data_IF_353793760643
#
_entry.id   IF_353793760643
#
_cell.length_a   1.000
_cell.length_b   1.000
_cell.length_c   1.000
_cell.angle_alpha   90.00
_cell.angle_beta   90.00
_cell.angle_gamma   90.00
#
_symmetry.space_group_name_H-M   'P 1'
#
loop_
_entity.id
_entity.type
_entity.pdbx_description
1 polymer ?
#
# COMPACT_ATOMS: atom_id res chain seq x y z
N UNK A 1 -7.96 -9.88 -21.55
CA UNK A 1 -8.58 -10.84 -20.16
C UNK A 1 -7.78 -11.45 -19.48
N UNK A 2 -7.46 -12.60 -20.16
CA UNK A 2 -6.59 -13.61 -20.00
C UNK A 2 -5.40 -13.17 -19.48
N UNK A 3 -4.85 -12.82 -20.60
CA UNK A 3 -3.16 -12.31 -20.23
C UNK A 3 -2.93 -11.09 -19.21
N UNK A 4 -4.02 -10.18 -18.93
CA UNK A 4 -3.87 -8.81 -17.99
C UNK A 4 -4.02 -9.70 -16.95
N UNK A 5 -4.79 -10.68 -16.43
CA UNK A 5 -5.21 -11.43 -15.44
C UNK A 5 -4.05 -12.14 -15.03
N UNK A 6 -2.90 -12.96 -15.98
CA UNK A 6 -1.79 -13.43 -15.86
C UNK A 6 -0.32 -12.60 -15.61
N UNK A 7 -0.74 -11.86 -16.16
CA UNK A 7 -0.38 -10.27 -15.94
C UNK A 7 0.22 -10.06 -14.52
N UNK A 8 -1.21 -9.89 -14.20
CA UNK A 8 -1.80 -9.28 -13.30
C UNK A 8 -1.63 -9.98 -11.56
N UNK A 9 -1.29 -11.37 -11.92
CA UNK A 9 -0.83 -12.66 -11.31
C UNK A 9 0.73 -12.18 -10.43
N UNK A 10 1.11 -12.39 -11.79
CA UNK A 10 2.84 -11.91 -11.66
C UNK A 10 3.18 -11.40 -11.52
N UNK A 11 2.49 -9.87 -11.28
CA UNK A 11 3.08 -8.87 -10.34
C UNK A 11 3.36 -8.82 -8.83
N UNK A 12 1.49 -9.30 -8.64
CA UNK A 12 1.29 -9.36 -7.44
C UNK A 12 1.75 -10.29 -6.42
N UNK A 13 2.64 -11.46 -7.48
CA UNK A 13 3.37 -12.62 -7.04
C UNK A 13 5.17 -11.92 -6.35
N UNK A 14 5.24 -11.45 -7.53
CA UNK A 14 6.90 -10.97 -7.67
C UNK A 14 7.19 -10.02 -7.12
N UNK A 15 6.16 -8.54 -7.03
CA UNK A 15 6.58 -7.82 -6.78
C UNK A 15 6.78 -7.31 -4.97
N UNK A 16 5.48 -7.78 -4.50
CA UNK A 16 5.66 -8.03 -2.77
C UNK A 16 6.90 -8.46 -2.26
N UNK A 17 7.20 -9.71 -3.04
CA UNK A 17 8.28 -10.85 -2.55
C UNK A 17 9.58 -9.67 -2.31
N UNK A 18 9.99 -8.85 -4.08
CA UNK A 18 11.12 -8.38 -4.25
C UNK A 18 10.87 -6.98 -2.71
N UNK A 19 9.58 -6.49 -2.70
CA UNK A 19 9.66 -5.02 -2.09
C UNK A 19 9.40 -5.73 -0.66
N UNK A 20 9.67 -6.90 0.02
CA UNK A 20 8.81 -7.15 1.22
C UNK A 20 9.79 -6.37 2.55
N UNK A 21 11.58 -6.67 2.06
CA UNK A 21 11.76 -6.47 2.96
C UNK A 21 12.01 -4.25 3.40
N UNK A 22 11.80 -3.83 2.03
CA UNK A 22 11.64 -2.69 2.72
C UNK A 22 10.29 -2.36 3.09
N UNK A 23 8.86 -3.06 2.48
CA UNK A 23 7.48 -2.66 3.59
C UNK A 23 7.81 -2.88 4.79
N UNK A 24 8.73 -4.02 5.18
CA UNK A 24 9.07 -4.30 6.34
C UNK A 24 9.73 -3.30 7.32
N UNK A 25 10.46 -2.36 6.50
CA UNK A 25 11.56 -1.53 7.26
C UNK A 25 10.34 -0.40 7.51
N UNK A 26 9.35 -0.01 6.35
CA UNK A 26 8.42 1.07 6.53
C UNK A 26 7.40 0.46 7.30
N UNK A 27 6.80 -0.44 7.55
CA UNK A 27 6.06 -0.71 8.75
C UNK A 27 6.83 -0.78 9.92
N UNK A 28 7.37 -1.25 10.42
CA UNK A 28 9.05 -1.10 12.00
C UNK A 28 9.00 0.20 11.99
N UNK A 29 9.11 1.37 11.02
CA UNK A 29 9.37 2.87 11.02
C UNK A 29 8.51 3.62 12.01
N UNK A 30 7.15 2.89 10.95
CA UNK A 30 5.93 3.85 11.22
C UNK A 30 5.21 3.08 12.86
N UNK A 31 5.84 1.99 13.03
CA UNK A 31 5.42 1.18 14.43
C UNK A 31 6.25 1.24 15.46
N UNK A 32 7.13 1.65 15.51
CA UNK A 32 8.35 2.27 16.93
C UNK A 32 8.28 3.40 17.22
N UNK A 33 8.68 3.70 18.43
CA UNK A 33 8.91 5.16 18.60
C UNK A 33 10.03 5.88 18.24
N UNK A 34 9.87 7.04 18.49
CA UNK A 34 10.73 7.87 18.21
C UNK A 34 12.33 7.61 18.68
N UNK A 35 13.32 7.05 18.12
CA UNK A 35 14.57 7.03 18.98
C UNK A 35 14.75 5.01 18.56
N UNK A 36 14.25 4.69 18.30
CA UNK A 36 13.83 3.28 18.10
C UNK A 36 14.93 2.91 17.18
N UNK A 37 16.24 2.33 16.67
CA UNK A 37 16.61 1.72 15.73
C UNK A 37 16.28 0.66 14.91
N UNK A 38 15.16 0.83 13.66
CA UNK A 38 14.94 -0.27 12.93
C UNK A 38 15.57 -1.17 12.96
N UNK A 39 17.04 -0.11 12.12
CA UNK A 39 17.73 -0.88 11.08
C UNK A 39 18.58 -2.65 11.50
N UNK A 40 18.89 -3.14 13.30
CA UNK A 40 19.60 -3.51 13.50
C UNK A 40 18.66 -5.02 13.55
N UNK A 41 17.04 -4.34 13.61
CA UNK A 41 16.37 -5.98 14.07
C UNK A 41 15.81 -6.59 12.22
N UNK A 42 16.06 -5.57 10.84
CA UNK A 42 16.07 -5.67 9.82
C UNK A 42 17.02 -6.79 9.76
N UNK A 43 17.94 -7.13 9.73
CA UNK A 43 18.36 -8.08 8.84
C UNK A 43 19.07 -9.49 9.86
N UNK A 44 17.72 -9.07 10.78
CA UNK A 44 17.79 -11.17 11.80
C UNK A 44 16.54 -11.78 10.54
N UNK A 45 15.76 -11.17 9.91
CA UNK A 45 14.88 -12.03 8.92
C UNK A 45 13.96 -10.86 7.98
N UNK A 46 15.10 -11.02 7.02
CA UNK A 46 14.31 -9.60 6.50
C UNK A 46 13.51 -10.21 4.97
N UNK A 47 13.11 -11.43 5.08
CA UNK A 47 11.69 -12.06 4.39
C UNK A 47 10.44 -12.61 5.11
N UNK A 48 10.65 -12.04 6.46
CA UNK A 48 9.75 -12.28 7.32
C UNK A 48 8.16 -11.51 7.08
N UNK A 49 7.04 -12.55 6.79
CA UNK A 49 5.64 -11.74 5.94
C UNK A 49 5.69 -12.15 5.03
N UNK A 50 6.57 -12.49 4.10
CA UNK A 50 6.58 -12.42 2.48
C UNK A 50 5.53 -13.02 1.87
N UNK A 51 5.36 -14.36 2.65
CA UNK A 51 4.01 -15.50 2.10
C UNK A 51 3.38 -14.28 2.43
N UNK A 52 2.29 -13.89 3.44
CA UNK A 52 1.48 -12.87 3.67
C UNK A 52 1.54 -11.70 2.55
N UNK A 53 2.41 -10.82 2.25
CA UNK A 53 2.85 -9.99 1.24
C UNK A 53 2.46 -10.14 -0.09
N UNK A 54 2.57 -11.35 -0.54
CA UNK A 54 2.32 -11.89 -1.89
C UNK A 54 0.91 -12.34 -1.98
N UNK A 55 0.62 -13.13 -0.59
CA UNK A 55 -1.38 -13.34 -0.41
C UNK A 55 -1.71 -12.06 -0.81
N UNK A 56 -1.59 -11.10 -0.15
CA UNK A 56 -2.32 -9.57 0.07
C UNK A 56 -2.17 -9.08 -1.25
N UNK A 57 -1.15 -8.92 -2.19
CA UNK A 57 -0.30 -8.61 -3.54
C UNK A 57 -1.60 -9.23 -4.89
N UNK A 58 -1.62 -10.85 -4.56
CA UNK A 58 -2.27 -11.26 -5.59
C UNK A 58 -3.69 -11.34 -5.43
N UNK A 59 -4.39 -10.99 -3.94
CA UNK A 59 -5.64 -10.99 -3.67
C UNK A 59 -5.96 -9.69 -4.34
N UNK A 60 -5.32 -8.64 -3.82
CA UNK A 60 -5.68 -7.39 -4.72
C UNK A 60 -5.27 -7.19 -6.38
N UNK A 61 -4.90 -7.59 -6.83
CA UNK A 61 -4.58 -7.80 -8.20
C UNK A 61 -5.61 -8.64 -8.88
N UNK A 62 -5.97 -9.61 -8.83
CA UNK A 62 -7.04 -10.52 -8.53
C UNK A 62 -8.25 -9.58 -8.49
N UNK A 63 -8.68 -9.21 -7.91
CA UNK A 63 -10.21 -7.95 -7.38
C UNK A 63 -9.74 -7.51 -8.47
N UNK A 64 -8.90 -6.25 -8.16
CA UNK A 64 -9.24 -5.21 -9.23
C UNK A 64 -8.79 -5.53 -10.88
N UNK A 65 -8.24 -6.64 -11.29
CA UNK A 65 -8.89 -6.54 -12.54
C UNK A 65 -10.12 -7.29 -12.92
N UNK A 66 -10.58 -8.50 -12.15
CA UNK A 66 -12.21 -8.96 -12.33
C UNK A 66 -13.24 -7.67 -11.63
N UNK A 67 -12.73 -6.62 -10.93
CA UNK A 67 -14.29 -5.52 -11.04
C UNK A 67 -13.64 -4.62 -12.07
N UNK A 68 -12.78 -4.11 -12.60
CA UNK A 68 -12.58 -3.05 -13.15
C UNK A 68 -13.15 -2.83 -14.54
N UNK A 69 -13.56 -4.23 -14.86
CA UNK A 69 -14.20 -4.21 -16.27
C UNK A 69 -15.86 -3.78 -16.11
N UNK A 70 -16.14 -4.14 -14.67
CA UNK A 70 -17.99 -3.94 -14.05
C UNK A 70 -17.87 -2.20 -13.62
N UNK A 71 -16.45 -1.27 -13.61
CA UNK A 71 -16.83 -0.63 -12.74
C UNK A 71 -17.06 0.94 -13.46
N UNK A 72 -17.44 0.88 -15.03
CA UNK A 72 -17.87 1.67 -16.02
C UNK A 72 -16.94 2.79 -15.84
N UNK A 73 -16.69 3.71 -16.91
CA UNK A 73 -16.10 4.19 -18.09
C UNK A 73 -15.15 5.72 -17.63
N UNK A 74 -15.39 6.22 -16.29
CA UNK A 74 -14.68 6.72 -15.36
C UNK A 74 -13.16 6.27 -14.70
N UNK A 75 -12.19 6.62 -15.25
CA UNK A 75 -10.83 5.96 -15.01
C UNK A 75 -10.41 6.29 -13.34
N UNK A 76 -10.95 7.23 -13.22
CA UNK A 76 -10.59 7.74 -11.37
C UNK A 76 -11.67 7.24 -10.40
N UNK A 77 -13.02 6.61 -10.44
CA UNK A 77 -14.02 6.46 -10.08
C UNK A 77 -14.16 4.97 -9.86
N UNK A 78 -13.68 4.01 -10.86
CA UNK A 78 -13.62 2.69 -11.19
C UNK A 78 -12.75 2.18 -10.76
N UNK A 79 -11.21 3.28 -10.91
CA UNK A 79 -9.68 2.47 -10.08
C UNK A 79 -9.96 2.61 -8.60
N UNK A 80 -10.43 3.94 -7.70
CA UNK A 80 -11.27 3.89 -6.95
C UNK A 80 -11.82 2.91 -5.84
N UNK A 81 -13.15 2.51 -6.40
CA UNK A 81 -13.93 1.47 -6.15
C UNK A 81 -13.97 0.06 -6.27
N UNK A 82 -12.62 -0.12 -7.23
CA UNK A 82 -11.66 -1.21 -7.30
C UNK A 82 -10.84 -1.46 -6.29
N UNK A 83 -10.20 -0.67 -5.65
CA UNK A 83 -8.88 -0.47 -4.82
C UNK A 83 -9.98 -0.63 -3.55
N UNK A 84 -10.96 0.43 -3.21
CA UNK A 84 -11.74 -0.01 -2.30
C UNK A 84 -11.97 -1.76 -1.66
N UNK A 85 -12.72 -2.11 -2.98
CA UNK A 85 -13.12 -3.45 -3.06
C UNK A 85 -11.79 -4.33 -2.30
N UNK A 86 -11.14 -4.58 -3.11
CA UNK A 86 -10.12 -4.93 -3.15
C UNK A 86 -8.55 -5.08 -1.63
N UNK A 87 -9.13 -4.00 -0.97
CA UNK A 87 -8.54 -3.55 0.32
C UNK A 87 -9.21 -4.22 1.05
N UNK A 88 -10.82 -4.04 1.05
CA UNK A 88 -11.94 -5.05 1.84
C UNK A 88 -11.72 -6.45 1.96
N UNK A 89 -11.17 -7.02 0.76
CA UNK A 89 -10.86 -8.39 0.91
C UNK A 89 -9.90 -8.71 1.34
N UNK A 90 -8.72 -7.88 0.95
CA UNK A 90 -7.19 -8.26 1.85
C UNK A 90 -7.21 -7.53 2.46
N UNK A 91 -8.16 -7.25 3.67
CA UNK A 91 -7.73 -6.75 4.90
C UNK A 91 -7.28 -7.47 6.14
N UNK A 92 -7.90 -8.78 6.60
CA UNK A 92 -7.68 -9.96 7.09
C UNK A 92 -6.12 -10.38 7.03
N UNK A 93 -5.80 -10.56 5.68
CA UNK A 93 -4.38 -10.74 5.47
C UNK A 93 -3.22 -9.58 5.68
N UNK A 94 -3.74 -8.17 5.07
CA UNK A 94 -3.09 -7.18 5.39
C UNK A 94 -2.85 -6.98 6.60
N UNK A 95 -3.83 -7.42 7.65
CA UNK A 95 -3.61 -7.11 9.31
C UNK A 95 -2.71 -8.25 9.57
N UNK A 96 -2.53 -9.37 9.63
CA UNK A 96 -1.88 -10.10 9.84
C UNK A 96 -0.13 -10.19 9.24
N UNK A 97 0.04 -9.71 7.59
CA UNK A 97 1.10 -9.08 7.72
C UNK A 97 1.87 -8.23 8.14
N UNK A 98 1.28 -6.78 8.68
CA UNK A 98 1.68 -6.07 9.35
C UNK A 98 2.31 -6.09 10.11
N UNK A 99 1.53 -7.69 11.35
CA UNK A 99 1.62 -7.68 12.42
C UNK A 99 3.33 -8.44 11.97
N UNK A 100 3.07 -9.79 11.06
CA UNK A 100 4.20 -9.94 11.09
C UNK A 100 5.13 -9.40 11.04
N UNK A 101 5.27 -8.34 10.70
CA UNK A 101 6.64 -7.14 10.41
C UNK A 101 6.90 -6.81 11.28
N UNK A 102 5.79 -6.29 12.22
CA UNK A 102 6.47 -5.47 13.45
C UNK A 102 6.44 -6.72 14.85
N UNK A 103 5.38 -7.31 14.97
CA UNK A 103 5.41 -8.19 16.34
C UNK A 103 6.18 -9.56 15.83
N UNK A 104 6.99 -9.41 17.11
CA UNK A 104 7.61 -10.94 17.01
C UNK A 104 7.16 -11.56 17.52
N UNK A 105 6.30 -11.66 18.69
CA UNK A 105 5.27 -12.46 19.34
C UNK A 105 4.01 -11.90 19.56
N UNK A 106 2.86 -12.37 19.43
CA UNK A 106 1.66 -11.86 19.88
C UNK A 106 0.22 -12.71 19.06
N UNK A 107 -0.90 -12.37 20.15
CA UNK A 107 -2.12 -13.08 19.64
C UNK A 107 -2.94 -12.25 18.28
N UNK A 108 -3.12 -13.32 17.70
CA UNK A 108 -4.34 -12.24 16.59
C UNK A 108 -5.52 -11.58 17.05
N UNK A 109 -5.87 -10.52 17.41
CA UNK A 109 -7.22 -10.47 18.09
C UNK A 109 -7.97 -9.71 17.58
N UNK A 110 -7.89 -9.04 16.22
CA UNK A 110 -8.88 -8.51 15.11
C UNK A 110 -8.78 -8.44 13.78
N UNK A 111 -9.07 -9.34 12.62
CA UNK A 111 -9.36 -9.44 11.74
C UNK A 111 -9.46 -8.07 10.61
N UNK A 112 -9.83 -7.35 10.99
CA UNK A 112 -10.04 -6.30 10.17
C UNK A 112 -9.64 -4.62 10.81
N UNK A 113 -8.68 -4.72 11.61
CA UNK A 113 -8.13 -3.83 12.53
C UNK A 113 -7.98 -2.66 11.08
N UNK A 114 -7.84 -1.69 11.05
CA UNK A 114 -7.53 -0.30 10.00
C UNK A 114 -7.77 -0.88 8.82
N UNK A 115 -9.15 -1.59 8.33
CA UNK A 115 -9.73 -1.64 7.25
C UNK A 115 -10.36 -0.40 6.86
N UNK A 116 -10.84 0.19 7.26
CA UNK A 116 -11.57 1.51 7.14
C UNK A 116 -10.68 2.74 6.05
N UNK A 117 -9.37 2.57 7.30
CA UNK A 117 -8.80 3.08 7.01
C UNK A 117 -7.93 3.28 5.65
N UNK A 118 -7.39 1.51 5.85
CA UNK A 118 -7.15 1.02 4.10
C UNK A 118 -8.08 1.32 2.99
N UNK A 119 -9.23 0.59 3.08
CA UNK A 119 -10.13 1.30 1.95
C UNK A 119 -9.97 2.29 1.57
N UNK A 120 -9.83 3.73 2.18
CA UNK A 120 -10.22 5.43 2.03
C UNK A 120 -8.35 4.84 1.77
N UNK A 121 -7.15 4.93 1.82
CA UNK A 121 -6.24 4.51 1.48
C UNK A 121 -6.32 4.29 -0.19
N UNK A 122 -6.58 3.38 -0.25
CA UNK A 122 -6.53 2.26 -1.59
C UNK A 122 -7.48 2.87 -2.34
N UNK A 123 -8.56 3.33 -2.30
CA UNK A 123 -9.74 3.92 -2.52
C UNK A 123 -8.87 5.65 -3.39
N UNK A 124 -8.54 6.32 -2.55
CA UNK A 124 -8.18 7.81 -2.58
C UNK A 124 -6.86 7.40 -3.87
N UNK A 125 -5.76 5.95 -3.37
CA UNK A 125 -4.88 5.98 -4.18
C UNK A 125 -4.49 5.66 -5.63
N UNK A 126 -5.78 4.92 -5.49
CA UNK A 126 -5.85 4.19 -7.11
C UNK A 126 -6.95 5.32 -7.53
N UNK A 127 -8.02 6.03 -7.01
CA UNK A 127 -8.52 7.01 -7.95
C UNK A 127 -7.15 8.05 -8.58
N UNK A 128 -6.47 8.67 -7.75
CA UNK A 128 -5.18 9.43 -8.10
C UNK A 128 -4.33 8.74 -8.84
N UNK A 129 -4.17 8.33 -9.08
CA UNK A 129 -2.98 7.04 -9.92
C UNK A 129 -3.23 7.05 -10.98
N UNK A 130 -4.53 6.45 -11.50
CA UNK A 130 -5.43 6.23 -12.54
C UNK A 130 -5.48 7.49 -12.96
N UNK A 131 -6.22 9.03 -12.37
CA UNK A 131 -6.39 9.95 -12.80
C UNK A 131 -5.17 10.64 -13.31
N UNK A 132 -4.12 10.85 -12.65
CA UNK A 132 -3.05 11.18 -13.33
C UNK A 132 -2.29 10.54 -14.69
N UNK A 133 -2.38 9.04 -14.24
CA UNK A 133 -1.77 9.01 -15.39
C UNK A 133 -2.60 9.15 -16.71
N UNK A 134 -4.09 8.94 -16.56
CA UNK A 134 -4.62 9.29 -17.73
C UNK A 134 -4.95 10.74 -18.04
N UNK A 135 -4.59 11.80 -17.27
CA UNK A 135 -4.04 13.42 -17.59
C UNK A 135 -2.93 13.35 -18.32
N UNK A 136 -1.30 12.52 -18.04
CA UNK A 136 -0.29 12.48 -18.93
C UNK A 136 -0.94 12.41 -20.10
N UNK A 137 -1.43 11.26 -20.01
CA UNK A 137 -1.87 10.40 -21.42
C UNK A 137 -2.54 11.84 -22.45
N UNK A 138 -3.31 12.50 -21.67
CA UNK A 138 -4.28 13.44 -22.58
C UNK A 138 -3.05 14.70 -23.16
N UNK A 139 -1.93 14.65 -21.81
CA UNK A 139 -1.11 16.07 -22.03
C UNK A 139 0.03 15.81 -22.74
N UNK A 140 0.96 14.86 -22.45
CA UNK A 140 1.89 14.49 -23.08
C UNK A 140 2.59 13.54 -24.49
N UNK A 141 3.02 14.46 -25.32
CA UNK A 141 3.03 13.56 -27.20
C UNK A 141 4.13 11.96 -26.71
N UNK A 142 4.63 12.08 -25.79
CA UNK A 142 5.61 11.40 -25.56
C UNK A 142 5.79 10.62 -24.25
N UNK A 143 4.61 9.62 -24.60
CA UNK A 143 4.30 9.02 -23.15
C UNK A 143 5.15 7.62 -23.09
N UNK A 144 6.27 8.52 -22.28
CA UNK A 144 7.10 7.26 -21.25
C UNK A 144 6.66 6.40 -19.85
N UNK A 145 5.88 5.50 -20.75
CA UNK A 145 4.95 5.17 -19.29
C UNK A 145 5.52 4.96 -18.27
N UNK A 146 6.93 4.53 -18.30
CA UNK A 146 7.54 4.37 -16.86
C UNK A 146 7.46 5.62 -16.07
N UNK A 147 7.84 6.57 -16.70
CA UNK A 147 8.25 7.91 -16.22
C UNK A 147 6.50 8.17 -15.51
N UNK A 148 5.65 8.12 -16.54
CA UNK A 148 3.90 8.88 -15.74
C UNK A 148 3.37 7.57 -14.90
N UNK A 149 3.81 6.69 -14.51
CA UNK A 149 3.76 5.51 -14.24
C UNK A 149 3.92 5.79 -12.72
N UNK A 150 5.45 5.86 -12.33
CA UNK A 150 5.96 6.59 -11.55
C UNK A 150 5.77 7.87 -11.19
N UNK A 151 5.37 8.86 -11.54
CA UNK A 151 5.10 10.44 -11.27
C UNK A 151 3.09 10.07 -10.43
N UNK A 152 2.74 9.36 -11.11
CA UNK A 152 1.33 9.27 -10.35
C UNK A 152 1.53 8.48 -9.52
N UNK A 153 2.05 7.12 -9.50
CA UNK A 153 2.68 6.49 -8.08
C UNK A 153 3.20 7.59 -7.02
N UNK A 154 3.76 8.52 -7.03
CA UNK A 154 4.25 9.16 -5.97
C UNK A 154 3.15 10.18 -5.63
N UNK A 155 2.47 10.81 -6.78
CA UNK A 155 1.11 11.60 -6.15
C UNK A 155 0.71 11.11 -5.62
N UNK A 156 -0.29 9.65 -6.04
CA UNK A 156 -1.31 8.57 -5.14
C UNK A 156 -0.46 8.33 -3.94
N UNK A 157 0.24 8.57 -3.87
CA UNK A 157 1.14 7.56 -2.36
C UNK A 157 1.02 9.09 -1.89
N UNK A 158 1.59 10.44 -2.10
CA UNK A 158 1.75 11.16 -0.88
C UNK A 158 0.29 11.65 -0.73
N UNK A 159 -0.53 11.69 -1.51
CA UNK A 159 -1.82 12.19 -1.06
C UNK A 159 -2.87 10.92 -0.09
N UNK A 160 -2.45 9.96 -0.09
CA UNK A 160 -3.14 8.62 0.48
C UNK A 160 -2.21 8.68 2.19
N UNK A 161 -0.92 9.02 1.88
CA UNK A 161 -0.06 8.86 3.05
C UNK A 161 -0.47 8.66 4.60
N UNK A 162 -1.15 9.67 4.86
CA UNK A 162 -1.66 9.59 6.62
C UNK A 162 -3.29 8.70 6.19
N UNK A 163 -3.33 8.35 5.38
CA UNK A 163 -4.32 7.30 5.58
C UNK A 163 -3.85 5.67 5.57
N UNK A 164 -2.55 5.68 5.03
CA UNK A 164 -1.90 4.48 5.38
C UNK A 164 -1.18 4.50 6.31
N UNK A 165 -0.83 5.46 7.13
CA UNK A 165 0.24 5.68 8.56
C UNK A 165 -1.38 5.17 9.40
N UNK A 166 -2.39 6.05 9.29
CA UNK A 166 -3.55 5.22 10.16
C UNK A 166 -4.06 3.99 10.58
N UNK A 167 -4.36 3.34 8.85
CA UNK A 167 -4.47 2.03 9.12
C UNK A 167 -2.84 1.18 9.21
N UNK A 168 -2.10 1.65 9.17
CA UNK A 168 -0.42 0.65 9.78
C UNK A 168 -0.88 1.05 11.64
N UNK A 169 -1.06 2.14 12.54
CA UNK A 169 -0.94 2.05 13.12
C UNK A 169 -2.34 1.45 14.02
N UNK A 170 -3.69 1.52 13.50
CA UNK A 170 -4.93 0.99 14.01
C UNK A 170 -4.27 -0.72 14.19
N UNK A 171 -3.63 -1.05 12.99
CA UNK A 171 -3.58 -2.97 13.02
C UNK A 171 -2.95 -3.46 14.14
N UNK A 172 -1.17 -2.20 14.62
CA UNK A 172 -0.21 -2.43 15.23
C UNK A 172 -0.97 -1.95 16.63
N UNK A 173 -1.79 -0.53 17.19
CA UNK A 173 -2.21 -0.18 18.23
C UNK A 173 -3.68 0.08 18.05
N UNK A 174 -4.81 -0.69 18.58
CA UNK A 174 -6.07 -1.19 18.23
C UNK A 174 -6.34 0.31 18.90
N UNK A 175 -7.42 0.92 18.37
CA UNK A 175 -8.06 2.07 18.60
C UNK A 175 -7.44 3.35 18.78
N UNK A 176 -6.21 3.74 18.10
CA UNK A 176 -5.52 4.76 17.81
C UNK A 176 -6.49 5.87 16.77
N UNK A 177 -7.22 6.92 16.93
CA UNK A 177 -7.71 7.87 16.06
C UNK A 177 -6.39 8.73 15.15
N UNK A 178 -6.83 9.21 13.79
CA UNK A 178 -5.95 9.83 12.94
C UNK A 178 -5.56 10.73 14.36
N UNK A 179 -6.48 11.70 14.77
CA UNK A 179 -6.25 13.55 15.34
C UNK A 179 -4.97 12.94 16.44
N UNK A 180 -5.23 11.30 16.99
CA UNK A 180 -4.08 11.39 18.42
C UNK A 180 -2.29 11.13 17.93
N UNK A 181 -2.80 10.54 16.21
CA UNK A 181 -1.53 10.54 15.66
C UNK A 181 -1.15 11.77 15.12
N UNK A 182 -2.02 13.07 14.88
CA UNK A 182 -1.19 14.18 14.68
C UNK A 182 -1.13 15.08 16.08
N UNK A 183 -2.08 15.07 17.39
CA UNK A 183 -1.42 15.35 18.72
C UNK A 183 -0.60 14.80 19.37
N UNK A 184 0.17 14.04 18.81
CA UNK A 184 1.33 13.33 19.55
C UNK A 184 1.32 12.27 20.63
N UNK A 185 0.10 11.69 20.26
CA UNK A 185 -0.27 10.41 21.91
C UNK A 185 0.78 9.37 21.06
N UNK A 186 1.50 8.84 22.09
CA UNK A 186 1.98 8.03 21.61
C UNK A 186 3.63 8.42 21.25
N UNK A 187 4.17 9.22 20.95
CA UNK A 187 5.44 9.89 20.37
C UNK A 187 4.54 10.18 18.86
N UNK A 188 4.11 9.58 18.24
CA UNK A 188 3.64 10.19 17.12
C UNK A 188 3.16 11.87 16.60
N UNK A 189 4.03 12.79 16.49
CA UNK A 189 3.78 13.78 15.84
C UNK A 189 3.38 14.22 13.92
N UNK A 190 2.92 15.32 14.16
CA UNK A 190 2.75 15.60 12.46
C UNK A 190 4.02 14.55 11.40
N UNK A 191 5.39 15.11 11.95
CA UNK A 191 6.71 14.20 11.77
C UNK A 191 6.63 12.56 11.22
N UNK A 192 5.94 11.94 12.51
CA UNK A 192 5.72 10.59 12.13
C UNK A 192 4.19 10.25 11.34
N UNK A 193 3.61 11.07 11.27
CA UNK A 193 2.84 10.69 9.85
C UNK A 193 3.22 11.05 8.36
N UNK A 194 4.47 11.49 8.41
CA UNK A 194 5.42 11.33 7.10
C UNK A 194 6.72 10.13 7.17
N UNK A 195 7.02 9.63 8.37
CA UNK A 195 8.16 8.98 9.00
C UNK A 195 7.57 7.64 7.42
N UNK A 196 8.81 7.86 6.93
CA UNK A 196 9.11 6.41 5.57
C UNK A 196 8.53 7.25 4.08
N UNK A 197 7.87 7.85 4.46
CA UNK A 197 7.10 8.27 2.84
C UNK A 197 8.08 8.18 1.83
N UNK A 198 9.26 8.72 2.02
CA UNK A 198 10.51 8.32 0.94
C UNK A 198 10.89 6.86 0.60
N UNK A 199 11.31 5.95 1.25
CA UNK A 199 11.19 4.67 1.15
C UNK A 199 9.77 3.93 0.55
N UNK A 200 8.90 4.86 0.82
CA UNK A 200 7.56 3.86 0.25
C UNK A 200 6.85 4.41 -1.10
N UNK A 201 8.13 5.70 -1.30
CA UNK A 201 8.15 6.01 -2.79
C UNK A 201 8.74 5.69 -3.73
N UNK A 202 10.35 5.32 -3.28
CA UNK A 202 11.02 3.82 -3.78
C UNK A 202 10.28 2.97 -4.36
N UNK A 203 9.34 2.21 -2.94
CA UNK A 203 8.37 1.01 -3.49
C UNK A 203 7.86 1.35 -4.66
N UNK A 204 6.71 2.42 -4.50
CA UNK A 204 5.99 2.45 -5.43
C UNK A 204 6.22 2.76 -7.09
N UNK A 205 7.93 3.48 -7.10
CA UNK A 205 8.54 3.17 -8.28
C UNK A 205 8.77 2.11 -8.66
N UNK A 206 9.66 1.10 -7.86
CA UNK A 206 9.74 0.02 -8.29
C UNK A 206 8.72 -0.90 -8.37
N UNK A 207 7.44 -0.78 -8.05
CA UNK A 207 5.94 -1.52 -8.30
C UNK A 207 5.29 -1.18 -9.66
N UNK A 208 5.79 -0.05 -10.28
CA UNK A 208 4.95 0.72 -10.90
C UNK A 208 5.73 0.91 -12.35
N UNK A 209 6.48 0.15 -12.65
CA UNK A 209 7.29 0.16 -13.81
C UNK A 209 6.83 -0.89 -14.90
N UNK A 210 5.75 -2.10 -14.36
CA UNK A 210 5.63 -3.40 -14.89
C UNK A 210 3.90 -2.77 -15.60
N UNK A 211 3.29 -2.03 -14.61
CA UNK A 211 2.04 -2.38 -15.13
C UNK A 211 0.91 -1.61 -16.35
N UNK A 212 1.90 -0.83 -16.49
CA UNK A 212 1.30 -0.40 -17.96
C UNK A 212 1.83 -1.14 -19.23
N UNK A 213 2.14 -2.20 -19.19
CA UNK A 213 2.73 -2.84 -20.26
C UNK A 213 1.70 -3.68 -20.86
N UNK A 214 0.35 -3.28 -19.49
CA UNK A 214 -0.93 -4.40 -20.25
C UNK A 214 -2.17 -3.49 -20.36
#
# INVERSE_FOLDING_TARGET
MIDDLKTGVAVGLIVPAMTNPLSRFVARKQALPPGATPFRDFFKAPFRGSLAATSVGLTRCVCIFALKPHLGESKFISGGLAGAAASFVSAPLSAFCTRLYVQDHGFFRQAFAGSLASVGFHCTYWGVYFGSVGLAEQHFITANAKRDGAIGGVAATAFAYPLKVLSTNQRVFQGIRLADCYKGVGSFGVRGVWAGVLTNWIVSIMNKNDLRRT
#
